data_IF_297072117545
#
_entry.id   IF_297072117545
#
_cell.length_a   1.000
_cell.length_b   1.000
_cell.length_c   1.000
_cell.angle_alpha   90.00
_cell.angle_beta   90.00
_cell.angle_gamma   90.00
#
_symmetry.space_group_name_H-M   'P 1'
#
loop_
_entity.id
_entity.type
_entity.pdbx_description
1 polymer ?
#
# COMPACT_ATOMS: atom_id res chain seq x y z
N UNK A 1 5.57 -9.39 11.06
CA UNK A 1 5.80 -9.00 11.82
C UNK A 1 7.06 -8.25 11.09
N UNK A 2 7.56 -7.16 11.96
CA UNK A 2 8.38 -6.03 11.62
C UNK A 2 9.79 -6.64 11.85
N UNK A 3 10.79 -6.75 10.87
CA UNK A 3 12.16 -7.49 11.28
C UNK A 3 13.38 -6.57 11.08
N UNK A 4 14.44 -6.62 11.17
CA UNK A 4 16.06 -5.85 10.94
C UNK A 4 15.58 -5.46 9.27
N UNK A 5 15.13 -6.82 8.67
CA UNK A 5 15.43 -6.66 7.03
C UNK A 5 14.74 -5.91 6.62
N UNK A 6 13.59 -5.64 7.42
CA UNK A 6 12.47 -4.83 6.43
C UNK A 6 12.70 -3.10 6.95
N UNK A 7 13.35 -3.59 8.83
CA UNK A 7 14.02 -1.91 8.78
C UNK A 7 14.74 -1.08 7.67
N UNK A 8 15.85 -2.01 7.28
CA UNK A 8 17.18 -1.85 6.16
C UNK A 8 16.46 -1.41 4.90
N UNK A 9 15.56 -2.21 4.40
CA UNK A 9 14.59 -2.08 3.12
C UNK A 9 14.16 -0.64 3.29
N UNK A 10 13.19 -0.71 4.15
CA UNK A 10 12.13 1.01 4.28
C UNK A 10 12.27 1.85 5.72
N UNK A 11 14.03 2.33 6.20
CA UNK A 11 14.29 2.63 6.62
C UNK A 11 13.55 4.23 7.23
N UNK A 12 12.28 4.21 6.88
CA UNK A 12 11.42 5.54 7.09
C UNK A 12 10.35 5.09 7.71
N UNK A 13 10.17 3.75 7.59
CA UNK A 13 8.51 3.26 8.25
C UNK A 13 7.46 3.42 7.63
N UNK A 14 6.46 3.27 7.59
CA UNK A 14 4.97 3.37 7.34
C UNK A 14 4.64 4.70 8.02
N UNK A 15 4.19 5.98 8.63
CA UNK A 15 3.96 7.25 8.98
C UNK A 15 1.70 6.24 8.78
N UNK A 16 1.56 6.64 10.42
CA UNK A 16 0.16 6.67 9.98
C UNK A 16 -0.20 8.44 9.96
N UNK A 17 -2.04 8.28 9.17
CA UNK A 17 -2.82 9.52 9.72
C UNK A 17 -3.18 9.72 11.03
N UNK A 18 -3.66 10.91 11.33
CA UNK A 18 -4.26 11.33 12.68
C UNK A 18 -5.40 10.14 12.89
N UNK A 19 -6.66 9.69 11.82
CA UNK A 19 -7.51 8.60 11.72
C UNK A 19 -6.47 7.02 11.89
N UNK A 20 -5.61 6.88 11.93
CA UNK A 20 -4.76 5.81 12.23
C UNK A 20 -4.62 5.08 11.06
N UNK A 21 -4.89 5.52 9.41
CA UNK A 21 -4.35 4.65 8.45
C UNK A 21 -3.31 4.90 8.00
N UNK A 22 -1.97 3.69 7.39
CA UNK A 22 -0.93 3.76 7.04
C UNK A 22 -0.74 4.78 5.83
N UNK A 23 0.09 5.48 5.87
CA UNK A 23 0.72 6.00 4.56
C UNK A 23 0.89 5.15 3.70
N UNK A 24 1.37 4.57 2.33
CA UNK A 24 2.10 3.75 1.58
C UNK A 24 2.52 4.75 0.70
N UNK A 25 2.08 6.03 0.28
CA UNK A 25 2.33 6.78 -0.69
C UNK A 25 3.53 7.03 -1.66
N UNK A 26 4.51 6.65 -0.32
CA UNK A 26 5.96 6.56 -0.73
C UNK A 26 6.67 5.59 -1.40
N UNK A 27 5.94 4.46 -0.82
CA UNK A 27 6.41 3.15 -1.77
C UNK A 27 5.65 3.20 -3.12
N UNK A 28 4.67 4.04 -3.69
CA UNK A 28 4.09 4.16 -5.17
C UNK A 28 5.45 4.46 -5.95
N UNK A 29 4.89 3.18 -6.79
CA UNK A 29 6.78 3.30 -8.24
C UNK A 29 5.56 4.42 -9.13
N UNK A 30 6.26 5.59 -9.68
CA UNK A 30 6.07 6.19 -10.39
C UNK A 30 5.56 5.25 -11.85
N UNK A 31 6.34 4.38 -12.58
CA UNK A 31 6.13 3.58 -13.42
C UNK A 31 3.99 2.71 -13.28
N UNK A 32 3.59 3.15 -11.78
CA UNK A 32 2.17 2.32 -11.33
C UNK A 32 1.75 3.28 -10.73
N UNK A 33 1.16 4.44 -11.35
CA UNK A 33 0.46 5.54 -9.75
C UNK A 33 -0.63 4.92 -9.41
N UNK A 34 -0.84 5.81 -8.19
CA UNK A 34 -2.32 5.85 -8.34
C UNK A 34 -3.46 5.69 -8.94
N UNK A 35 -4.31 4.98 -8.81
CA UNK A 35 -5.42 4.35 -9.79
C UNK A 35 -6.98 4.83 -9.15
N UNK A 36 -7.68 5.58 -8.90
CA UNK A 36 -8.86 6.00 -9.09
C UNK A 36 -9.96 5.12 -9.45
N UNK A 37 -10.57 4.83 -9.26
CA UNK A 37 -11.60 3.44 -9.72
C UNK A 37 -13.16 3.94 -9.20
N UNK A 38 -13.50 5.14 -10.12
CA UNK A 38 -15.05 5.77 -10.13
C UNK A 38 -15.99 5.14 -11.80
N UNK A 39 -17.40 4.86 -11.10
CA UNK A 39 -18.23 4.78 -10.02
C UNK A 39 -17.64 3.62 -9.50
N UNK A 40 -17.23 2.38 -10.11
CA UNK A 40 -17.13 1.29 -9.43
C UNK A 40 -16.22 0.66 -9.16
N UNK A 41 -16.30 1.14 -7.77
CA UNK A 41 -15.52 1.01 -6.94
C UNK A 41 -16.89 -0.01 -5.94
N UNK A 42 -16.40 -1.24 -6.26
CA UNK A 42 -16.85 -2.12 -5.63
C UNK A 42 -16.73 -2.49 -4.43
N UNK A 43 -15.76 -2.79 -3.74
CA UNK A 43 -14.79 -3.36 -2.77
C UNK A 43 -14.57 -4.74 -2.54
N UNK A 44 -14.84 -5.37 -4.16
CA UNK A 44 -14.17 -6.68 -4.41
C UNK A 44 -13.18 -6.56 -4.97
N UNK A 45 -11.92 -7.23 -4.25
CA UNK A 45 -10.64 -7.09 -4.43
C UNK A 45 -10.20 -7.63 -5.94
N UNK A 46 -10.83 -8.70 -6.32
CA UNK A 46 -10.47 -9.33 -7.65
C UNK A 46 -11.01 -8.18 -8.76
N UNK A 47 -12.10 -7.88 -8.97
CA UNK A 47 -12.50 -6.84 -9.99
C UNK A 47 -11.39 -5.35 -9.67
N UNK A 48 -11.23 -4.79 -8.20
CA UNK A 48 -11.01 -3.79 -8.81
C UNK A 48 -9.50 -4.01 -8.25
N UNK A 49 -8.57 -4.67 -8.13
CA UNK A 49 -6.96 -4.89 -8.66
C UNK A 49 -7.51 -5.52 -10.11
N UNK A 50 -8.23 -6.06 -10.79
CA UNK A 50 -8.31 -6.17 -11.97
C UNK A 50 -8.43 -4.89 -12.74
N UNK A 51 -9.79 -4.36 -12.28
CA UNK A 51 -9.28 -3.02 -13.11
C UNK A 51 -8.35 -1.87 -13.18
N UNK A 52 -7.44 -1.82 -11.72
CA UNK A 52 -6.24 -1.24 -11.47
C UNK A 52 -5.21 -1.99 -12.52
N UNK A 53 -4.99 -2.80 -12.55
CA UNK A 53 -3.79 -3.79 -13.38
C UNK A 53 -4.13 -2.85 -15.10
N UNK A 54 -5.14 -3.31 -15.44
CA UNK A 54 -5.46 -2.65 -16.53
C UNK A 54 -5.42 -1.09 -17.20
N UNK A 55 -5.64 -0.34 -16.10
CA UNK A 55 -5.60 1.01 -15.98
C UNK A 55 -3.83 1.52 -15.84
N UNK A 56 -3.21 0.77 -15.09
CA UNK A 56 -1.63 0.89 -15.70
C UNK A 56 -0.78 0.13 -16.39
N UNK A 57 -1.28 -0.77 -17.44
CA UNK A 57 -0.84 -1.95 -18.34
C UNK A 57 -0.11 -2.70 -18.04
N UNK A 58 -1.02 -3.18 -17.36
CA UNK A 58 -0.26 -4.73 -16.61
C UNK A 58 -1.29 -5.89 -16.95
N UNK A 59 -0.77 -7.02 -17.12
CA UNK A 59 -1.49 -8.42 -17.52
C UNK A 59 -2.07 -8.95 -15.81
N UNK A 60 -0.96 -8.64 -15.06
CA UNK A 60 -1.50 -9.58 -13.69
C UNK A 60 -0.88 -8.40 -12.66
N UNK A 61 -1.03 -8.42 -11.22
CA UNK A 61 -0.45 -8.28 -10.14
C UNK A 61 0.90 -8.24 -10.37
N UNK A 62 2.19 -7.86 -9.78
CA UNK A 62 3.32 -8.14 -9.98
C UNK A 62 3.35 -9.23 -8.56
N UNK A 63 4.28 -10.51 -8.08
CA UNK A 63 4.00 -11.55 -7.20
C UNK A 63 4.47 -10.62 -5.81
N UNK A 64 5.41 -9.60 -6.30
CA UNK A 64 5.92 -8.79 -4.89
C UNK A 64 5.56 -7.70 -4.57
N UNK A 65 4.29 -7.47 -5.15
CA UNK A 65 2.97 -6.27 -5.22
C UNK A 65 1.61 -6.64 -4.45
N UNK A 66 1.67 -5.95 -3.95
CA UNK A 66 0.07 -5.70 -3.51
C UNK A 66 -0.78 -4.88 -3.93
N UNK A 67 -2.18 -4.52 -4.41
CA UNK A 67 -3.04 -3.64 -4.34
C UNK A 67 -3.37 -3.26 -3.13
N UNK A 68 -3.18 -2.25 -2.22
CA UNK A 68 -3.52 -1.26 -1.03
C UNK A 68 -4.95 -0.25 -1.73
N UNK A 69 -6.05 -0.87 -0.89
CA UNK A 69 -7.69 0.16 -0.71
C UNK A 69 -6.94 0.88 -0.34
N UNK A 70 -6.78 2.37 -0.35
CA UNK A 70 -6.78 3.84 0.41
C UNK A 70 -7.77 4.35 1.08
N UNK A 71 -7.27 4.90 2.30
CA UNK A 71 -8.49 5.27 2.95
C UNK A 71 -10.14 6.05 2.44
N UNK A 72 -9.61 6.83 1.35
CA UNK A 72 -10.83 7.38 0.82
C UNK A 72 -11.79 6.64 -0.32
N UNK A 73 -11.30 5.12 0.20
CA UNK A 73 -12.43 4.52 -0.41
C UNK A 73 -12.64 4.79 -2.21
N UNK A 74 -11.44 4.95 -3.11
CA UNK A 74 -11.45 4.93 -4.32
C UNK A 74 -10.21 4.79 -4.60
N UNK A 75 -9.34 4.89 -4.58
CA UNK A 75 -7.87 4.86 -4.79
C UNK A 75 -7.51 3.63 -4.30
N UNK A 76 -6.78 2.88 -5.35
CA UNK A 76 -5.86 1.87 -4.91
C UNK A 76 -4.18 2.29 -5.23
N UNK A 77 -3.24 1.88 -4.55
CA UNK A 77 -1.96 1.85 -4.41
C UNK A 77 -0.96 0.66 -4.83
N UNK A 78 0.08 0.44 -5.81
CA UNK A 78 0.29 -0.77 -6.34
C UNK A 78 1.72 -0.73 -4.91
N UNK A 79 1.79 -1.10 -4.21
CA UNK A 79 3.26 -1.51 -3.00
C UNK A 79 3.78 -2.40 -2.74
N UNK A 80 4.79 -2.91 -2.49
CA UNK A 80 5.84 -3.96 -2.01
C UNK A 80 4.89 -5.10 -0.77
N UNK A 81 4.62 -6.08 -1.48
CA UNK A 81 3.60 -7.00 -0.52
C UNK A 81 4.36 -7.43 0.83
N UNK A 82 5.64 -7.09 1.04
CA UNK A 82 6.26 -7.41 1.92
C UNK A 82 5.84 -6.18 3.15
N UNK A 83 5.74 -4.76 3.06
CA UNK A 83 6.08 -3.34 3.67
C UNK A 83 4.34 -3.71 4.18
N UNK A 84 2.93 -3.86 2.75
CA UNK A 84 1.72 -4.43 3.92
C UNK A 84 1.63 -5.30 4.27
N UNK A 85 2.11 -6.61 3.95
CA UNK A 85 2.00 -7.78 5.48
C UNK A 85 2.70 -6.98 6.67
N UNK A 86 3.51 -6.70 6.59
CA UNK A 86 4.49 -5.87 7.54
C UNK A 86 3.47 -5.13 8.41
N UNK A 87 2.74 -4.62 7.85
CA UNK A 87 2.42 -3.04 8.79
C UNK A 87 0.66 -3.86 9.00
N UNK A 88 0.27 -4.33 8.35
CA UNK A 88 -1.05 -5.32 8.90
C UNK A 88 -1.48 -6.19 10.15
N UNK A 89 0.66 -6.54 10.08
CA UNK A 89 0.66 -7.65 11.94
C UNK A 89 1.11 -6.85 12.75
N UNK A 90 1.70 -5.80 12.22
CA UNK A 90 2.04 -4.08 13.13
C UNK A 90 0.69 -3.30 13.67
N UNK A 91 -0.42 -3.61 12.60
CA UNK A 91 -1.67 -2.72 13.62
C UNK A 91 -2.57 -2.95 14.91
N UNK A 92 -1.58 -3.13 15.37
CA UNK A 92 -1.72 -3.03 17.03
C UNK A 92 -0.70 -2.30 17.57
N UNK A 93 0.56 -2.11 17.48
CA UNK A 93 1.58 -0.94 17.47
C UNK A 93 1.75 -0.50 16.90
N UNK A 94 1.67 0.99 17.37
CA UNK A 94 1.67 2.34 16.05
C UNK A 94 3.34 2.08 15.49
N UNK A 95 3.75 1.66 13.87
CA UNK A 95 4.80 2.26 13.58
C UNK A 95 5.79 3.54 13.33
N UNK A 96 5.84 3.94 14.20
CA UNK A 96 6.76 5.39 14.36
C UNK A 96 8.17 4.87 14.69
N UNK A 97 8.95 4.57 13.84
CA UNK A 97 10.47 4.73 13.88
C UNK A 97 10.97 5.84 12.45
N UNK A 98 10.47 7.04 12.53
CA UNK A 98 10.76 8.43 11.84
C UNK A 98 10.92 9.30 12.54
N UNK A 99 10.45 10.07 13.49
CA UNK A 99 10.64 11.08 14.15
C UNK A 99 11.72 11.00 15.40
N UNK A 100 13.04 11.42 14.94
CA UNK A 100 14.18 11.98 15.57
C UNK A 100 15.36 12.20 14.98
N UNK A 101 15.52 13.56 14.05
CA UNK A 101 17.01 13.76 13.61
C UNK A 101 16.70 15.85 13.89
#
# INVERSE_FOLDING_TARGET
MWTPKLDAKYPNGVVFTDEGFPDFSPYVKDEWPPVVIEPNFSGDRYQDEKIANEAVGLEETPEDRTWHHHEDGKTLLLIPTDIHKAVRHAGGVAIVNGLDQ
#
